data_IF_040172393914
#
_entry.id   IF_040172393914
#
_cell.length_a   1.000
_cell.length_b   1.000
_cell.length_c   1.000
_cell.angle_alpha   90.00
_cell.angle_beta   90.00
_cell.angle_gamma   90.00
#
_symmetry.space_group_name_H-M   'P 1'
#
loop_
_entity.id
_entity.type
_entity.pdbx_description
1 polymer ?
#
# COMPACT_ATOMS: atom_id res chain seq x y z
N UNK A 1 -3.23 -6.15 -22.90
CA UNK A 1 -2.74 -5.44 -21.70
C UNK A 1 -2.34 -6.36 -20.81
N UNK A 2 -1.18 -5.64 -20.09
CA UNK A 2 -0.93 -6.43 -18.95
C UNK A 2 -1.04 -5.53 -17.62
N UNK A 3 -1.56 -5.95 -17.04
CA UNK A 3 -2.10 -5.26 -15.60
C UNK A 3 -1.44 -5.88 -14.76
N UNK A 4 -0.89 -5.29 -13.93
CA UNK A 4 -0.14 -5.80 -12.35
C UNK A 4 -1.11 -5.45 -11.46
N UNK A 5 -1.61 -6.07 -10.13
CA UNK A 5 -1.88 -5.54 -8.96
C UNK A 5 -1.36 -6.24 -7.96
N UNK A 6 -0.99 -5.28 -6.90
CA UNK A 6 -1.38 -6.53 -5.64
C UNK A 6 -2.17 -5.99 -4.32
N UNK A 7 -2.93 -6.71 -3.83
CA UNK A 7 -3.56 -6.65 -3.15
C UNK A 7 -3.08 -7.04 -1.11
N UNK A 8 -1.96 -7.34 -1.35
CA UNK A 8 -1.53 -7.89 0.34
C UNK A 8 -0.59 -6.84 0.96
N UNK A 9 -0.74 -5.66 1.05
CA UNK A 9 0.41 -5.06 1.83
C UNK A 9 0.02 -4.58 3.57
N UNK A 10 0.81 -3.87 4.12
CA UNK A 10 0.62 -3.28 4.96
C UNK A 10 0.93 -1.81 5.39
N UNK A 11 -0.05 -1.54 6.29
CA UNK A 11 0.34 0.26 6.57
C UNK A 11 1.16 0.61 7.23
N UNK A 12 1.68 1.82 7.91
CA UNK A 12 2.85 2.58 9.06
C UNK A 12 2.14 1.59 10.37
N UNK A 13 0.63 1.27 10.71
CA UNK A 13 0.24 0.73 11.81
C UNK A 13 0.35 -0.74 12.28
N UNK A 14 0.76 -1.35 11.20
CA UNK A 14 1.09 -2.60 11.70
C UNK A 14 2.57 -3.01 12.24
N UNK A 15 2.48 -4.35 12.96
CA UNK A 15 3.88 -4.18 13.61
C UNK A 15 5.07 -4.97 12.32
N UNK A 16 5.90 -4.32 12.49
CA UNK A 16 7.49 -4.50 11.67
C UNK A 16 7.34 -4.14 10.43
N UNK A 17 6.39 -3.02 10.06
CA UNK A 17 6.64 -2.08 9.02
C UNK A 17 7.17 -0.95 8.88
N UNK A 18 7.64 -0.66 7.81
CA UNK A 18 8.06 1.10 7.99
C UNK A 18 7.16 2.12 8.36
N UNK A 19 7.67 3.26 8.99
CA UNK A 19 6.76 4.30 9.41
C UNK A 19 6.24 5.13 7.80
N UNK A 20 6.85 5.03 7.29
CA UNK A 20 6.83 5.72 5.61
C UNK A 20 5.82 4.98 5.13
N UNK A 21 4.96 3.47 5.08
CA UNK A 21 4.13 2.64 4.74
C UNK A 21 2.70 3.56 4.73
N UNK A 22 2.88 4.52 4.09
CA UNK A 22 1.84 5.52 3.95
C UNK A 22 1.01 5.56 2.41
N UNK A 23 -0.46 6.23 2.11
CA UNK A 23 -0.73 5.93 0.78
C UNK A 23 -0.51 6.72 -0.01
N UNK A 24 0.12 7.90 -0.03
CA UNK A 24 1.11 8.53 -1.17
C UNK A 24 2.19 8.36 -1.41
N UNK A 25 2.86 7.56 -0.15
CA UNK A 25 4.57 6.73 -0.24
C UNK A 25 4.12 5.37 -1.24
N UNK A 26 3.17 4.91 -0.79
CA UNK A 26 2.62 3.33 -1.82
C UNK A 26 2.46 3.80 -3.10
N UNK A 27 1.88 5.07 -3.46
CA UNK A 27 0.80 5.51 -4.81
C UNK A 27 2.17 5.89 -5.57
N UNK A 28 3.40 6.51 -4.99
CA UNK A 28 4.35 6.71 -5.41
C UNK A 28 5.48 5.36 -6.07
N UNK A 29 5.74 4.68 -5.14
CA UNK A 29 6.43 3.57 -5.39
C UNK A 29 5.61 2.48 -6.01
N UNK A 30 4.18 2.40 -6.23
CA UNK A 30 3.78 1.49 -7.21
C UNK A 30 3.84 2.18 -8.48
N UNK A 31 3.95 3.18 -8.49
CA UNK A 31 3.85 3.88 -9.98
C UNK A 31 5.36 3.51 -10.49
N UNK A 32 6.72 3.49 -9.79
CA UNK A 32 8.01 3.47 -10.17
C UNK A 32 7.82 1.70 -10.40
N UNK A 33 7.53 1.09 -9.65
CA UNK A 33 7.38 -0.58 -9.80
C UNK A 33 6.40 -1.28 -10.85
N UNK A 34 5.63 -0.25 -11.46
CA UNK A 34 4.54 -0.42 -12.45
C UNK A 34 3.74 -1.35 -12.24
N UNK A 35 3.29 -1.04 -10.76
CA UNK A 35 1.84 -1.75 -10.30
C UNK A 35 0.88 -0.31 -10.62
N UNK A 36 -0.50 -1.09 -11.44
CA UNK A 36 -1.38 0.07 -11.63
C UNK A 36 -2.51 -0.01 -10.53
N UNK A 37 -2.69 -0.61 -9.76
CA UNK A 37 -3.45 -0.87 -8.91
C UNK A 37 -3.16 -1.53 -6.91
N UNK A 38 -2.95 -0.87 -6.41
CA UNK A 38 -2.99 -1.11 -4.76
C UNK A 38 -4.20 -1.49 -4.26
N UNK A 39 -4.15 -2.65 -3.47
CA UNK A 39 -4.98 -2.73 -2.30
C UNK A 39 -4.82 -1.55 -0.92
N UNK A 40 -5.42 -1.15 -0.33
CA UNK A 40 -5.43 -0.31 0.29
C UNK A 40 -4.19 -1.23 1.79
N UNK A 41 -4.73 -2.33 2.15
CA UNK A 41 -3.97 -2.85 3.20
C UNK A 41 -4.76 -2.67 4.52
N UNK A 42 -4.26 -3.47 5.41
CA UNK A 42 -5.02 -2.90 7.07
C UNK A 42 -6.11 -2.49 7.06
N UNK A 43 -7.09 -1.95 6.14
CA UNK A 43 -8.63 -1.49 6.13
C UNK A 43 -9.72 -1.94 7.79
N UNK A 44 -9.18 -2.83 8.41
CA UNK A 44 -9.86 -2.72 9.61
C UNK A 44 -9.15 -2.25 10.86
N UNK A 45 -8.09 -1.49 10.93
CA UNK A 45 -7.10 -0.17 11.89
C UNK A 45 -7.81 0.45 11.73
N UNK A 46 -8.73 1.00 13.24
CA UNK A 46 -9.57 2.50 13.40
C UNK A 46 -8.92 3.76 12.97
N UNK A 47 -7.87 3.54 12.62
CA UNK A 47 -7.29 5.11 12.37
C UNK A 47 -6.46 5.15 11.16
N UNK A 48 -6.74 3.85 10.06
CA UNK A 48 -6.74 3.73 9.06
C UNK A 48 -7.66 4.11 8.27
N UNK A 49 -7.55 6.00 8.31
CA UNK A 49 -8.74 6.62 7.09
C UNK A 49 -8.32 7.99 8.12
#
# INVERSE_FOLDING_TARGET
MRFIADFHLHSKYSRATSKDMEVETLAQWAKKKGIVLLGTGDFTHPTYY
#
